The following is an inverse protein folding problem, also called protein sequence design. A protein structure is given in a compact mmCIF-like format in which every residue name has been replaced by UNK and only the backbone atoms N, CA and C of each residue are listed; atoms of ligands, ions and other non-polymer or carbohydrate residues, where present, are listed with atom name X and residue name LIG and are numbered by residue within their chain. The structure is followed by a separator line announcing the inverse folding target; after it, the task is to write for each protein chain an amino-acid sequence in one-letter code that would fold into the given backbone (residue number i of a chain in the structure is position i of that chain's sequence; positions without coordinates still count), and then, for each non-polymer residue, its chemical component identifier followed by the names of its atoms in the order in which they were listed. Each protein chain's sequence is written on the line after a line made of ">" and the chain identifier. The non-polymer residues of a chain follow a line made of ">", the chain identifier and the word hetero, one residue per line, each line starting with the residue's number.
data_IF_947027004116
#
_entry.id   IF_947027004116
#
_cell.length_a   1.000
_cell.length_b   1.000
_cell.length_c   1.000
_cell.angle_alpha   90.00
_cell.angle_beta   90.00
_cell.angle_gamma   90.00
#
_symmetry.space_group_name_H-M   'P 1'
#
loop_
_entity.id
_entity.type
_entity.pdbx_description
1 polymer ?
#
# COMPACT_ATOMS: atom_id res chain seq x y z
N UNK A 1 -28.96 -9.26 12.80
CA UNK A 1 -28.41 -7.86 12.28
C UNK A 1 -27.50 -7.70 11.48
N UNK A 2 -27.90 -6.97 10.16
CA UNK A 2 -27.33 -6.62 8.88
C UNK A 2 -25.69 -6.45 9.56
N UNK A 3 -24.55 -6.92 9.22
CA UNK A 3 -23.51 -6.60 9.03
C UNK A 3 -23.54 -5.48 8.59
N UNK A 4 -24.08 -4.84 7.64
CA UNK A 4 -23.73 -3.78 6.41
C UNK A 4 -24.32 -2.51 7.51
N UNK A 5 -25.30 -2.77 8.12
CA UNK A 5 -26.37 -1.96 8.73
C UNK A 5 -25.67 -1.44 10.45
N UNK A 6 -24.82 -2.77 11.07
CA UNK A 6 -23.97 -2.48 11.87
C UNK A 6 -22.78 -1.50 11.33
N UNK A 7 -22.35 -1.51 10.31
CA UNK A 7 -21.37 -0.47 10.19
C UNK A 7 -21.47 0.59 9.98
N UNK A 8 -22.38 0.70 9.72
CA UNK A 8 -23.19 2.04 8.62
C UNK A 8 -23.77 3.01 10.37
N UNK A 9 -24.02 2.41 11.43
CA UNK A 9 -24.39 2.94 12.74
C UNK A 9 -23.43 3.26 13.43
N UNK A 10 -22.50 2.31 13.47
CA UNK A 10 -21.34 2.54 14.22
C UNK A 10 -20.59 3.73 13.78
N UNK A 11 -20.21 4.04 12.34
CA UNK A 11 -19.64 5.05 11.70
C UNK A 11 -20.61 6.16 11.91
N UNK A 12 -21.77 6.15 11.98
CA UNK A 12 -22.52 7.61 11.76
C UNK A 12 -22.23 8.13 13.46
N UNK A 13 -22.37 7.40 14.34
CA UNK A 13 -21.58 7.81 15.38
C UNK A 13 -20.33 8.47 15.85
N UNK A 14 -19.19 7.98 14.99
CA UNK A 14 -17.82 8.41 15.04
C UNK A 14 -17.15 9.09 14.09
N UNK A 15 -18.23 9.29 13.17
CA UNK A 15 -17.47 10.21 11.57
C UNK A 15 -17.05 11.79 12.07
N UNK A 16 -17.58 12.17 12.84
CA UNK A 16 -17.17 13.57 13.48
C UNK A 16 -15.78 13.60 13.85
N UNK A 17 -15.79 12.72 14.87
CA UNK A 17 -14.53 12.21 15.64
C UNK A 17 -13.22 11.54 14.75
N UNK A 18 -12.20 11.81 13.78
CA UNK A 18 -11.13 11.76 12.91
C UNK A 18 -10.58 10.54 13.90
N UNK A 19 -10.29 10.22 15.13
CA UNK A 19 -9.46 9.79 15.41
C UNK A 19 -10.48 8.45 16.04
N UNK A 20 -11.49 8.36 15.99
CA UNK A 20 -12.30 7.13 16.48
C UNK A 20 -12.43 6.63 15.10
N UNK A 21 -12.88 7.26 13.52
CA UNK A 21 -12.85 6.84 12.62
C UNK A 21 -11.89 5.87 11.84
N UNK A 22 -10.91 6.66 12.07
CA UNK A 22 -9.54 5.64 11.90
C UNK A 22 -9.17 4.64 12.56
N UNK A 23 -9.46 4.80 13.95
CA UNK A 23 -9.18 3.22 14.47
C UNK A 23 -10.15 2.39 14.16
N UNK A 24 -11.25 2.84 14.21
CA UNK A 24 -12.54 1.93 13.70
C UNK A 24 -12.68 1.18 11.84
N UNK A 25 -12.35 1.82 11.22
CA UNK A 25 -11.75 1.79 9.53
C UNK A 25 -10.51 1.15 9.91
N UNK A 26 -9.65 1.40 10.63
CA UNK A 26 -8.70 0.01 10.88
C UNK A 26 -8.78 -1.63 10.68
N UNK A 27 -9.85 -1.10 12.22
CA UNK A 27 -10.43 -2.49 12.88
C UNK A 27 -11.05 -3.15 11.89
N UNK A 28 -12.11 -2.92 10.93
CA UNK A 28 -12.75 -3.06 9.77
C UNK A 28 -11.86 -4.45 8.71
N UNK A 29 -10.63 -4.34 8.55
CA UNK A 29 -9.51 -4.87 7.79
C UNK A 29 -8.99 -5.42 8.78
N UNK A 30 -8.29 -5.44 9.60
CA UNK A 30 -7.15 -5.87 10.72
C UNK A 30 -8.13 -6.92 11.57
N UNK A 31 -8.86 -6.66 11.98
CA UNK A 31 -9.44 -7.58 13.43
C UNK A 31 -10.43 -8.54 13.21
N UNK A 32 -10.81 -8.49 11.83
CA UNK A 32 -11.91 -9.69 10.80
C UNK A 32 -13.28 -9.75 11.97
N UNK A 33 -13.54 -8.60 12.06
CA UNK A 33 -15.04 -8.54 12.99
C UNK A 33 -15.80 -8.40 12.09
N UNK A 34 -15.82 -8.31 10.80
CA UNK A 34 -17.10 -8.34 9.84
C UNK A 34 -15.84 -9.42 8.52
N UNK A 35 -16.72 -10.50 8.37
CA UNK A 35 -15.88 -11.12 7.64
C UNK A 35 -16.33 -11.16 5.90
N UNK A 36 -17.49 -10.02 5.88
CA UNK A 36 -17.36 -10.18 4.14
C UNK A 36 -17.02 -8.60 3.60
N UNK A 37 -15.84 -9.38 2.93
CA UNK A 37 -14.57 -8.55 2.33
C UNK A 37 -15.32 -7.34 2.00
N UNK A 38 -16.67 -7.60 0.73
CA UNK A 38 -17.40 -6.57 -0.29
C UNK A 38 -17.99 -5.30 0.72
N UNK A 39 -18.52 -5.81 2.42
CA UNK A 39 -18.71 -4.53 3.08
C UNK A 39 -17.44 -3.98 3.20
N UNK A 40 -16.55 -4.87 3.73
CA UNK A 40 -15.51 -3.81 4.54
C UNK A 40 -15.19 -2.41 3.00
N UNK A 41 -14.84 -3.02 2.44
CA UNK A 41 -14.66 -2.46 0.66
C UNK A 41 -15.17 -1.00 0.51
N UNK A 42 -16.69 -1.59 0.55
CA UNK A 42 -18.27 -0.26 0.30
C UNK A 42 -17.29 0.84 1.38
N UNK A 43 -17.51 0.60 2.47
CA UNK A 43 -17.03 1.48 3.33
C UNK A 43 -15.85 2.26 3.48
N UNK A 44 -14.52 1.38 3.39
CA UNK A 44 -13.36 2.18 2.92
C UNK A 44 -13.18 2.69 1.50
N UNK A 45 -14.02 2.77 0.78
CA UNK A 45 -13.81 2.89 -0.74
C UNK A 45 -14.74 4.43 -0.48
N UNK A 46 -15.02 4.71 0.44
CA UNK A 46 -16.14 5.92 0.42
C UNK A 46 -14.96 7.10 1.23
N UNK A 47 -14.03 6.93 1.41
CA UNK A 47 -13.56 7.72 2.36
C UNK A 47 -11.80 7.68 1.40
N UNK A 48 -11.58 7.41 0.22
CA UNK A 48 -10.68 7.66 -0.92
C UNK A 48 -10.53 9.12 -0.73
N UNK A 49 -11.52 9.61 -0.64
CA UNK A 49 -11.30 11.57 -0.93
C UNK A 49 -11.77 12.34 0.09
N UNK A 50 -11.74 11.51 1.44
CA UNK A 50 -11.87 12.11 2.58
C UNK A 50 -10.94 13.40 2.27
N UNK A 51 -11.35 14.68 3.30
CA UNK A 51 -10.49 16.05 3.31
C UNK A 51 -9.55 15.66 4.64
N UNK A 52 -10.15 14.76 5.50
CA UNK A 52 -8.28 14.46 6.28
C UNK A 52 -7.65 13.62 5.96
N UNK A 53 -6.01 13.66 5.92
CA UNK A 53 -5.04 12.45 5.09
C UNK A 53 -5.24 11.52 6.09
N UNK A 54 -5.32 11.39 7.27
CA UNK A 54 -5.39 9.73 7.96
C UNK A 54 -6.43 9.34 7.71
N UNK A 55 -7.87 9.49 7.08
CA UNK A 55 -8.56 8.65 7.43
C UNK A 55 -8.31 7.96 5.48
N UNK A 56 -7.80 9.44 4.73
CA UNK A 56 -7.61 8.51 3.41
C UNK A 56 -6.39 7.38 3.48
N UNK A 57 -5.51 8.01 4.29
CA UNK A 57 -4.49 6.77 4.64
C UNK A 57 -5.32 5.54 5.12
N UNK A 58 -5.49 5.19 6.12
CA UNK A 58 -6.18 4.39 6.14
C UNK A 58 -7.07 3.35 5.50
N UNK A 59 -7.96 4.23 4.40
CA UNK A 59 -8.93 3.48 3.46
C UNK A 59 -7.94 3.17 2.39
N UNK A 60 -6.82 3.84 1.75
CA UNK A 60 -6.42 3.46 0.85
C UNK A 60 -5.33 2.57 1.43
N UNK A 61 -4.80 2.32 2.60
CA UNK A 61 -4.05 1.00 3.23
C UNK A 61 -4.92 -0.53 3.20
N UNK A 62 -6.02 0.23 3.38
CA UNK A 62 -6.89 -0.94 3.97
C UNK A 62 -7.37 -1.53 3.09
N UNK A 63 -7.76 -1.00 1.82
CA UNK A 63 -8.26 -1.46 0.07
C UNK A 63 -6.91 -2.43 -0.15
N UNK A 64 -5.65 -1.57 -0.51
CA UNK A 64 -4.44 -2.33 -1.34
C UNK A 64 -3.48 -3.47 -0.43
N UNK A 65 -3.68 -3.17 1.03
CA UNK A 65 -2.26 -3.57 1.83
C UNK A 65 -3.45 -4.70 2.83
N UNK A 66 -4.62 -4.21 3.27
CA UNK A 66 -5.60 -5.60 3.96
C UNK A 66 -5.39 -6.07 3.36
N UNK A 67 -7.12 -5.91 2.23
CA UNK A 67 -7.61 -6.75 1.90
C UNK A 67 -6.90 -7.19 0.57
N UNK A 68 -5.87 -6.18 -0.09
CA UNK A 68 -5.56 -6.36 -1.66
C UNK A 68 -6.26 -7.03 -2.17
N UNK A 69 -7.02 -5.36 -2.73
CA UNK A 69 -7.85 -5.34 -4.02
C UNK A 69 -7.03 -4.77 -4.85
N UNK A 70 -7.67 -5.77 -6.15
CA UNK A 70 -6.80 -5.07 -7.24
C UNK A 70 -7.65 -4.40 -8.41
N UNK A 71 -8.38 -3.29 -7.63
CA UNK A 71 -9.33 -2.70 -8.66
C UNK A 71 -8.40 -1.51 -9.27
N UNK A 72 -9.07 -1.31 -10.56
CA UNK A 72 -8.12 -0.15 -11.16
C UNK A 72 -8.56 1.24 -10.64
N UNK A 73 -9.80 1.43 -9.99
CA UNK A 73 -10.00 2.93 -9.03
C UNK A 73 -9.21 3.11 -8.17
N UNK A 74 -8.37 1.62 -7.24
CA UNK A 74 -7.66 2.06 -6.17
C UNK A 74 -6.20 2.37 -6.71
N UNK A 75 -5.93 1.40 -7.66
CA UNK A 75 -4.48 1.77 -8.48
C UNK A 75 -4.49 3.35 -8.67
N UNK A 76 -5.54 3.82 -9.54
CA UNK A 76 -5.33 5.19 -10.13
C UNK A 76 -5.24 6.00 -8.61
N UNK A 77 -6.25 6.15 -7.91
CA UNK A 77 -6.01 7.00 -6.10
C UNK A 77 -4.56 6.58 -5.84
N UNK A 78 -4.14 5.72 -5.23
CA UNK A 78 -2.90 5.47 -5.04
C UNK A 78 -1.93 6.40 -5.64
N UNK A 79 -1.92 6.26 -7.26
CA UNK A 79 -0.59 6.47 -8.18
C UNK A 79 -1.01 8.18 -7.40
N UNK A 80 -2.07 8.46 -7.83
CA UNK A 80 -2.38 10.08 -7.73
C UNK A 80 -1.78 10.89 -6.64
N UNK A 81 -2.23 9.83 -5.40
CA UNK A 81 -1.27 10.57 -4.20
C UNK A 81 0.23 10.61 -3.86
N UNK A 82 0.95 9.22 -5.17
CA UNK A 82 2.12 9.39 -4.64
C UNK A 82 2.98 10.25 -5.73
N UNK A 83 1.92 10.71 -6.77
CA UNK A 83 2.66 10.93 -8.44
C UNK A 83 2.33 13.10 -7.33
N UNK A 84 1.69 13.10 -6.31
CA UNK A 84 1.53 14.85 -5.76
C UNK A 84 2.47 15.00 -4.87
N UNK A 85 3.41 15.52 -4.61
CA UNK A 85 4.61 16.02 -3.92
C UNK A 85 3.62 16.80 -2.77
N UNK A 86 2.88 17.70 -2.86
CA UNK A 86 2.21 17.87 -1.84
C UNK A 86 1.06 17.61 -1.01
N UNK A 87 1.07 15.86 -1.34
CA UNK A 87 0.03 15.15 -0.84
C UNK A 87 1.25 14.77 0.72
N UNK A 88 0.39 14.14 1.67
CA UNK A 88 1.12 14.14 2.80
C UNK A 88 1.68 12.82 2.61
N UNK A 89 3.18 13.04 3.03
CA UNK A 89 4.06 11.61 3.53
C UNK A 89 3.84 10.51 3.92
N UNK A 90 2.91 10.37 5.03
CA UNK A 90 2.36 8.88 5.25
C UNK A 90 1.95 8.19 4.28
N UNK A 91 0.64 9.47 3.49
CA UNK A 91 -0.01 8.52 2.48
C UNK A 91 0.26 8.22 1.35
N UNK A 92 1.87 9.09 0.83
CA UNK A 92 2.44 8.66 -0.19
C UNK A 92 2.77 7.19 -0.15
N UNK A 93 3.48 7.24 1.36
CA UNK A 93 4.13 5.64 1.73
C UNK A 93 3.19 4.52 1.66
N UNK A 94 1.82 4.77 2.31
CA UNK A 94 0.85 3.54 2.28
C UNK A 94 0.47 3.11 1.24
N UNK A 95 0.03 4.38 0.48
CA UNK A 95 -0.05 4.50 -1.40
C UNK A 95 1.27 3.74 -2.12
N UNK A 96 2.28 3.54 -1.62
CA UNK A 96 3.31 2.98 -1.89
C UNK A 96 3.21 1.55 -1.69
N UNK A 97 2.92 1.40 -0.37
CA UNK A 97 3.21 -0.25 0.17
C UNK A 97 2.34 -0.54 -0.38
N UNK A 98 0.99 -0.31 -0.02
CA UNK A 98 0.08 -0.62 -0.34
C UNK A 98 -0.61 -1.33 -1.86
N UNK A 99 0.09 -0.54 -2.94
CA UNK A 99 -0.02 -0.84 -4.26
C UNK A 99 1.02 -2.29 -4.29
N UNK A 100 2.52 -2.21 -3.81
CA UNK A 100 3.43 -3.73 -3.39
C UNK A 100 2.57 -4.47 -2.92
N UNK A 101 2.09 -4.78 -1.86
CA UNK A 101 1.55 -5.69 -1.27
C UNK A 101 0.06 -6.67 -2.15
N UNK A 102 -0.75 -5.22 -2.55
CA UNK A 102 -1.85 -5.70 -3.51
C UNK A 102 -1.09 -6.71 -4.91
N UNK A 103 0.02 -5.80 -5.27
CA UNK A 103 0.15 -6.48 -6.68
C UNK A 103 1.51 -7.23 -6.68
N UNK A 104 1.60 -7.91 -5.24
CA UNK A 104 2.94 -9.15 -5.18
C UNK A 104 2.57 -10.39 -5.95
N UNK A 105 3.72 -10.37 -6.59
CA UNK A 105 4.03 -11.76 -7.44
C UNK A 105 2.77 -11.90 -9.19
N UNK A 106 2.92 -10.72 -9.49
CA UNK A 106 1.69 -10.01 -10.87
C UNK A 106 2.60 -9.98 -11.73
N UNK A 107 3.88 -9.68 -11.58
CA UNK A 107 4.34 -9.10 -12.45
C UNK A 107 4.72 -8.02 -13.28
N UNK A 108 3.49 -7.08 -12.70
CA UNK A 108 2.56 -5.59 -13.24
C UNK A 108 4.19 -4.73 -13.87
N UNK A 109 4.22 -5.32 -15.15
CA UNK A 109 5.56 -4.44 -15.72
C UNK A 109 5.21 -2.60 -15.40
N UNK A 110 3.95 -2.48 -16.15
CA UNK A 110 3.55 -0.49 -15.72
C UNK A 110 4.01 -0.48 -14.21
N UNK A 111 3.55 -1.27 -13.58
CA UNK A 111 3.86 -0.75 -11.73
C UNK A 111 5.72 -1.25 -11.68
N UNK A 112 6.44 -1.80 -12.05
CA UNK A 112 7.32 -1.65 -11.85
C UNK A 112 8.56 -0.76 -12.62
N UNK A 113 8.03 -0.10 -13.65
CA UNK A 113 7.97 1.23 -14.10
C UNK A 113 8.21 2.32 -13.88
N UNK A 114 6.70 2.19 -13.10
CA UNK A 114 6.69 3.43 -11.89
C UNK A 114 7.21 3.35 -10.63
N UNK A 115 7.75 2.27 -9.87
CA UNK A 115 8.12 2.10 -9.62
C UNK A 115 9.66 2.49 -9.43
N UNK A 116 10.20 1.82 -10.31
CA UNK A 116 11.88 1.77 -10.71
C UNK A 116 11.99 3.40 -10.84
N UNK A 117 11.10 4.44 -11.41
CA UNK A 117 11.11 5.59 -11.36
C UNK A 117 11.13 6.58 -10.66
N UNK A 118 10.78 6.22 -9.20
CA UNK A 118 10.89 7.24 -8.02
C UNK A 118 11.75 6.45 -7.41
N UNK A 119 12.51 5.19 -7.50
CA UNK A 119 13.74 4.87 -6.42
C UNK A 119 14.99 5.10 -7.61
N UNK A 120 14.76 5.34 -8.92
CA UNK A 120 15.95 5.97 -9.25
C UNK A 120 16.54 7.56 -9.18
N UNK A 121 15.02 8.32 -9.25
CA UNK A 121 14.96 9.83 -9.50
C UNK A 121 14.83 10.45 -7.87
N UNK A 122 13.64 9.86 -7.19
CA UNK A 122 13.42 10.14 -5.78
C UNK A 122 14.41 10.97 -4.53
N UNK A 123 14.31 12.09 -4.08
CA UNK A 123 15.76 12.61 -3.59
C UNK A 123 15.42 12.00 -1.93
N UNK A 124 13.71 11.49 -1.48
CA UNK A 124 14.08 10.90 -0.27
C UNK A 124 14.16 9.45 -0.32
N UNK A 125 15.06 9.22 0.63
CA UNK A 125 15.52 7.59 0.89
C UNK A 125 14.51 6.98 1.48
N UNK A 126 13.92 7.19 1.59
CA UNK A 126 12.41 6.31 2.20
C UNK A 126 11.45 5.54 1.07
N UNK A 127 11.00 6.83 0.44
CA UNK A 127 10.43 6.62 -1.02
C UNK A 127 11.36 5.50 -1.85
N UNK A 128 12.40 6.07 -1.75
CA UNK A 128 13.59 5.44 -2.77
C UNK A 128 13.64 3.51 -2.37
N UNK A 129 13.41 3.54 -0.96
CA UNK A 129 13.66 1.90 -0.49
C UNK A 129 12.34 0.91 -0.59
N UNK A 130 11.11 1.67 -0.48
CA UNK A 130 9.93 1.56 -0.70
C UNK A 130 9.95 0.83 -1.71
N UNK A 131 10.11 1.91 -2.66
CA UNK A 131 10.06 1.32 -4.38
C UNK A 131 10.24 0.13 -4.59
N UNK A 132 11.77 0.45 -4.23
CA UNK A 132 12.49 -0.49 -3.97
C UNK A 132 12.17 -1.97 -3.90
N UNK A 133 11.65 -1.81 -2.52
CA UNK A 133 10.69 -3.49 -1.89
C UNK A 133 9.47 -3.62 -2.68
N UNK A 134 9.08 -2.36 -3.09
CA UNK A 134 7.48 -2.68 -3.99
C UNK A 134 8.29 -3.36 -5.27
N UNK A 135 9.03 -3.57 -5.77
CA UNK A 135 9.69 -3.97 -6.97
C UNK A 135 9.72 -5.56 -7.03
N UNK A 136 10.59 -5.51 -5.73
CA UNK A 136 10.82 -7.19 -5.08
C UNK A 136 9.88 -8.02 -4.95
N UNK A 137 8.43 -7.24 -4.11
CA UNK A 137 7.51 -7.80 -4.24
C UNK A 137 6.14 -8.22 -5.64
N UNK A 138 6.43 -7.16 -6.09
CA UNK A 138 6.14 -7.45 -7.56
C UNK A 138 6.28 -9.08 -8.67
N UNK A 139 7.82 -8.84 -8.23
CA UNK A 139 8.45 -10.41 -8.71
C UNK A 139 7.98 -11.33 -8.04
N UNK A 140 7.51 -11.42 -6.93
CA UNK A 140 6.79 -11.85 -6.17
C UNK A 140 7.81 -12.29 -4.94
N UNK A 141 8.74 -11.82 -4.60
CA UNK A 141 9.59 -11.72 -3.16
C UNK A 141 8.86 -12.00 -1.91
N UNK A 142 8.54 -12.55 -1.17
CA UNK A 142 7.74 -11.89 0.45
C UNK A 142 8.77 -11.32 1.09
N UNK A 143 7.86 -10.53 2.11
CA UNK A 143 9.51 -10.20 3.06
C UNK A 143 10.11 -10.92 3.62
N UNK A 144 9.46 -11.75 4.27
CA UNK A 144 10.66 -13.22 4.32
C UNK A 144 12.07 -13.69 3.61
N UNK A 145 11.35 -13.49 2.39
CA UNK A 145 13.04 -13.97 1.79
C UNK A 145 13.86 -12.76 1.48
N UNK A 146 13.27 -11.21 1.07
CA UNK A 146 14.01 -9.97 1.44
C UNK A 146 14.84 -9.75 2.52
N UNK A 147 14.10 -10.12 3.51
CA UNK A 147 14.69 -10.63 5.37
C UNK A 147 16.17 -11.23 5.02
N UNK A 148 16.16 -12.63 4.49
CA UNK A 148 17.01 -13.66 4.39
C UNK A 148 17.72 -13.38 3.28
N UNK A 149 17.73 -12.57 2.32
CA UNK A 149 19.01 -12.00 1.20
C UNK A 149 19.66 -11.17 1.87
N UNK A 150 18.96 -10.43 2.51
CA UNK A 150 19.68 -9.14 2.99
C UNK A 150 20.61 -9.29 4.10
N UNK A 151 20.62 -10.52 4.72
CA UNK A 151 21.53 -11.02 5.50
C UNK A 151 20.88 -11.18 7.15
N UNK A 152 19.52 -11.46 7.42
CA UNK A 152 18.77 -11.91 8.18
C UNK A 152 18.55 -10.75 9.41
N UNK A 153 19.25 -9.21 9.31
CA UNK A 153 18.95 -8.42 10.10
C UNK A 153 17.08 -8.29 9.87
N UNK A 154 16.60 -7.69 11.03
CA UNK A 154 15.25 -7.38 10.94
C UNK A 154 15.13 -6.17 9.89
N UNK A 155 14.71 -6.39 9.15
CA UNK A 155 14.33 -5.07 7.67
C UNK A 155 13.47 -4.24 8.57
N UNK A 156 13.70 -2.37 9.23
CA UNK A 156 13.12 -1.54 8.97
C UNK A 156 12.95 -1.74 7.20
N UNK A 157 12.01 -1.00 6.25
CA UNK A 157 11.80 -0.08 5.20
C UNK A 157 13.40 -0.05 5.02
N UNK A 158 14.08 0.77 5.73
CA UNK A 158 15.33 1.47 5.75
C UNK A 158 16.55 0.85 5.46
N UNK A 159 16.62 -0.62 5.81
CA UNK A 159 18.17 -1.03 6.08
C UNK A 159 18.24 -2.26 4.56
N UNK A 160 17.36 -2.04 3.69
CA UNK A 160 17.58 -2.63 2.50
C UNK A 160 18.81 -2.81 1.69
N UNK A 161 19.90 -3.68 1.95
CA UNK A 161 21.33 -3.06 1.30
C UNK A 161 21.00 -3.68 -0.27
N UNK A 162 21.00 -2.81 -1.26
CA UNK A 162 20.33 -2.77 -2.78
C UNK A 162 21.69 -3.61 -3.24
N UNK A 163 23.04 -3.47 -2.98
CA UNK A 163 23.77 -4.55 -3.48
C UNK A 163 24.03 -6.22 -3.13
N UNK A 164 22.68 -6.57 -2.07
CA UNK A 164 22.52 -7.98 -1.86
C UNK A 164 21.22 -8.41 -2.97
N UNK A 165 20.77 -7.68 -3.92
CA UNK A 165 20.02 -7.83 -4.74
C UNK A 165 20.37 -7.30 -6.01
N UNK A 166 21.41 -7.30 -6.50
CA UNK A 166 22.02 -6.93 -7.60
C UNK A 166 21.57 -7.78 -8.82
N UNK A 167 21.29 -9.09 -8.81
CA UNK A 167 20.51 -9.97 -9.53
C UNK A 167 18.92 -9.50 -9.91
N UNK A 168 18.34 -9.55 -9.01
CA UNK A 168 16.77 -8.70 -9.02
C UNK A 168 16.91 -7.63 -9.22
N UNK A 169 17.72 -6.40 -9.45
CA UNK A 169 17.42 -5.39 -9.94
C UNK A 169 18.11 -5.63 -11.14
N UNK A 170 19.22 -6.43 -11.82
CA UNK A 170 19.19 -6.90 -13.46
C UNK A 170 17.94 -7.36 -13.85
N UNK A 171 17.70 -8.16 -13.30
CA UNK A 171 15.92 -8.66 -13.70
C UNK A 171 15.17 -7.52 -13.53
N UNK A 172 14.89 -6.84 -13.22
CA UNK A 172 13.78 -5.65 -13.56
C UNK A 172 14.49 -4.63 -14.33
N UNK A 173 15.35 -3.97 -14.07
CA UNK A 173 15.98 -3.91 -15.61
C UNK A 173 16.12 -3.99 -17.13
N UNK A 174 15.78 -5.40 -16.90
CA UNK A 174 15.86 -6.18 -18.24
C UNK A 174 13.81 -6.41 -19.03
N UNK A 175 13.75 -6.69 -17.58
CA UNK A 175 11.58 -6.76 -18.05
C UNK A 175 11.40 -5.41 -18.23
N UNK A 176 11.92 -4.04 -17.91
CA UNK A 176 11.00 -2.82 -18.15
C UNK A 176 11.82 -2.18 -19.54
N UNK A 177 12.64 -2.71 -19.84
CA UNK A 177 13.14 -2.82 -21.33
C UNK A 177 12.91 -3.09 -22.55
N UNK A 178 11.83 -4.13 -22.09
CA UNK A 178 10.99 -4.61 -23.53
C UNK A 178 10.10 -3.76 -23.61
#
# INVERSE_FOLDING_TARGET
>A
MNEEKLVQEEIRHIENNATKLYSYLYDLYYMGRIKNVSIIEKFLASYLDDRRPAIRRVAIYGLLFGLKIRHEKYRSVALRYINDPDSDFDLRMFSLSGLSQAYMGTSDVELLKFFYSFYSRDEDADIRVTCFAGMLRILGLSTVEITRINGSVIIMEDDIQTKFFANQLDEIRAIIST
#
